data_IF_057076304136
#
_entry.id   IF_057076304136
#
_cell.length_a   1.000
_cell.length_b   1.000
_cell.length_c   1.000
_cell.angle_alpha   90.00
_cell.angle_beta   90.00
_cell.angle_gamma   90.00
#
_symmetry.space_group_name_H-M   'P 1'
#
loop_
_entity.id
_entity.type
_entity.pdbx_description
1 polymer ?
#
# COMPACT_ATOMS: atom_id res chain seq x y z
N UNK A 1 40.04 -48.71 4.33
CA UNK A 1 38.90 -47.80 4.88
C UNK A 1 38.14 -48.40 5.25
N UNK A 2 38.38 -47.43 6.81
CA UNK A 2 36.95 -48.13 7.86
C UNK A 2 35.37 -48.00 7.44
N UNK A 3 34.64 -48.97 7.81
CA UNK A 3 33.73 -48.73 7.31
C UNK A 3 32.69 -47.46 7.98
N UNK A 4 33.02 -46.99 8.90
CA UNK A 4 32.59 -45.61 9.83
C UNK A 4 33.08 -44.69 8.22
N UNK A 5 33.67 -44.41 8.05
CA UNK A 5 34.13 -43.13 6.87
C UNK A 5 33.10 -43.66 5.62
N UNK A 6 32.73 -44.50 5.47
CA UNK A 6 31.73 -44.83 4.41
C UNK A 6 30.72 -44.53 4.50
N UNK A 7 29.80 -44.73 5.64
CA UNK A 7 28.39 -44.24 6.15
C UNK A 7 28.46 -42.73 6.74
N UNK A 8 29.80 -42.11 6.76
CA UNK A 8 29.73 -41.25 7.17
C UNK A 8 29.52 -39.93 5.75
N UNK A 9 30.32 -40.47 4.50
CA UNK A 9 30.11 -39.96 3.17
C UNK A 9 29.07 -40.17 2.59
N UNK A 10 28.69 -41.57 2.90
CA UNK A 10 26.94 -41.79 2.39
C UNK A 10 25.99 -40.49 3.08
N UNK A 11 25.97 -40.20 4.25
CA UNK A 11 25.00 -39.07 4.99
C UNK A 11 25.48 -37.91 4.70
N UNK A 12 26.77 -37.58 4.66
CA UNK A 12 26.88 -36.11 3.56
C UNK A 12 26.69 -36.08 2.28
N UNK A 13 26.55 -37.14 1.47
CA UNK A 13 25.47 -36.74 0.22
C UNK A 13 24.78 -37.12 0.32
N UNK A 14 23.58 -37.24 1.00
CA UNK A 14 22.19 -37.30 0.84
C UNK A 14 21.71 -36.12 1.67
N UNK A 15 22.63 -35.32 2.35
CA UNK A 15 22.19 -33.64 2.57
C UNK A 15 21.92 -32.99 1.43
N UNK A 16 22.97 -33.49 0.24
CA UNK A 16 23.12 -32.33 -0.59
C UNK A 16 22.16 -32.55 -1.74
N UNK A 17 21.04 -32.87 -1.46
CA UNK A 17 19.66 -32.89 -2.36
C UNK A 17 18.60 -31.80 -1.85
N UNK A 18 19.01 -30.47 -1.58
CA UNK A 18 17.90 -29.30 -1.26
C UNK A 18 17.33 -29.55 -2.21
N UNK A 19 15.40 -29.79 -2.19
CA UNK A 19 14.95 -29.64 -3.09
C UNK A 19 14.59 -27.75 -3.27
N UNK A 20 15.57 -27.28 -4.86
CA UNK A 20 15.37 -26.06 -4.30
C UNK A 20 14.30 -25.36 -4.69
N UNK A 21 13.24 -26.39 -5.62
CA UNK A 21 11.59 -25.99 -5.66
C UNK A 21 10.69 -25.78 -4.67
N UNK A 22 11.32 -26.10 -3.30
CA UNK A 22 10.62 -25.96 -2.56
C UNK A 22 10.27 -24.32 -1.60
N UNK A 23 11.81 -23.74 -2.02
CA UNK A 23 11.80 -22.54 -1.28
C UNK A 23 11.32 -21.23 -2.53
N UNK A 24 10.95 -21.76 -3.85
CA UNK A 24 10.50 -20.31 -4.89
C UNK A 24 9.08 -20.87 -4.46
N UNK A 25 9.12 -20.67 -3.79
CA UNK A 25 7.01 -20.03 -3.33
C UNK A 25 7.22 -18.56 -3.80
N UNK A 26 6.38 -18.52 -4.54
CA UNK A 26 5.24 -17.05 -5.03
C UNK A 26 4.49 -16.64 -4.15
N UNK A 27 4.77 -15.67 -3.36
CA UNK A 27 3.89 -15.52 -2.10
C UNK A 27 2.28 -15.52 -2.79
N UNK A 28 1.44 -15.91 -2.63
CA UNK A 28 0.44 -15.45 -3.26
C UNK A 28 -0.57 -14.95 -3.41
N UNK A 29 0.08 -13.64 -2.42
CA UNK A 29 -0.26 -12.14 -2.21
C UNK A 29 0.31 -11.31 -3.14
N UNK A 30 1.21 -11.48 -3.73
CA UNK A 30 2.16 -10.52 -4.40
C UNK A 30 1.66 -10.51 -6.00
N UNK A 31 0.66 -10.24 -6.33
CA UNK A 31 0.86 -10.39 -8.08
C UNK A 31 1.69 -9.75 -8.54
N UNK A 32 2.58 -10.52 -9.56
CA UNK A 32 3.65 -10.09 -10.48
C UNK A 32 3.09 -8.84 -11.51
N UNK A 33 3.13 -7.47 -11.83
CA UNK A 33 2.85 -6.74 -12.42
C UNK A 33 2.82 -6.99 -13.56
N UNK A 34 3.98 -7.97 -13.95
CA UNK A 34 3.64 -8.77 -15.67
C UNK A 34 2.22 -9.52 -15.56
N UNK A 35 2.10 -10.22 -14.67
CA UNK A 35 0.81 -11.28 -14.92
C UNK A 35 -0.83 -10.19 -14.70
N UNK A 36 -0.60 -9.08 -13.44
CA UNK A 36 -1.00 -8.58 -13.82
C UNK A 36 -2.16 -7.88 -14.73
N UNK A 37 -0.88 -7.33 -15.68
CA UNK A 37 -1.56 -6.24 -16.48
C UNK A 37 -1.09 -7.24 -17.98
N UNK A 38 -0.99 -8.76 -17.67
CA UNK A 38 -1.52 -9.55 -18.82
C UNK A 38 -3.24 -9.54 -19.59
N UNK A 39 -3.99 -9.03 -18.71
CA UNK A 39 -5.09 -9.48 -18.61
C UNK A 39 -6.34 -8.24 -18.83
N UNK A 40 -7.10 -8.19 -19.31
CA UNK A 40 -7.90 -6.95 -19.26
C UNK A 40 -8.75 -6.93 -18.18
N UNK A 41 -8.84 -7.98 -17.10
CA UNK A 41 -9.59 -8.41 -15.80
C UNK A 41 -8.31 -7.50 -14.67
N UNK A 42 -7.18 -7.90 -14.94
CA UNK A 42 -6.16 -7.59 -13.68
C UNK A 42 -6.00 -6.44 -14.00
N UNK A 43 -5.98 -5.25 -15.42
CA UNK A 43 -6.20 -4.33 -15.13
C UNK A 43 -6.96 -3.40 -15.04
N UNK A 44 -8.54 -4.08 -14.50
CA UNK A 44 -9.38 -3.67 -14.51
C UNK A 44 -9.19 -3.42 -12.41
N UNK A 45 -8.50 -4.28 -11.72
CA UNK A 45 -8.19 -4.63 -10.75
C UNK A 45 -7.27 -3.71 -10.31
N UNK A 46 -6.53 -3.45 -11.13
CA UNK A 46 -5.10 -2.00 -10.71
C UNK A 46 -6.17 -1.48 -10.39
N UNK A 47 -7.24 -0.82 -11.44
CA UNK A 47 -8.17 0.44 -11.59
C UNK A 47 -8.72 0.43 -10.20
N UNK A 48 -9.23 -0.39 -9.59
CA UNK A 48 -10.18 -0.73 -8.47
C UNK A 48 -9.36 -0.21 -7.37
N UNK A 49 -8.02 -0.92 -7.51
CA UNK A 49 -6.77 -0.63 -6.29
C UNK A 49 -6.51 0.96 -6.45
N UNK A 50 -6.62 1.93 -7.42
CA UNK A 50 -6.63 3.23 -7.25
C UNK A 50 -8.04 3.95 -6.69
N UNK A 51 -9.10 3.42 -7.16
CA UNK A 51 -10.38 3.83 -6.29
C UNK A 51 -10.37 3.65 -4.88
N UNK A 52 -9.94 2.38 -4.35
CA UNK A 52 -9.33 2.19 -3.34
C UNK A 52 -8.55 3.06 -2.33
N UNK A 53 -7.30 3.78 -3.26
CA UNK A 53 -6.23 4.73 -2.49
C UNK A 53 -7.29 5.73 -2.42
N UNK A 54 -7.80 5.83 -3.54
CA UNK A 54 -8.49 7.89 -3.21
C UNK A 54 -9.64 7.19 -2.38
N UNK A 55 -10.34 6.25 -1.76
CA UNK A 55 -11.42 6.48 -0.80
C UNK A 55 -10.65 6.01 0.46
N UNK A 56 -9.22 6.45 0.51
CA UNK A 56 -8.75 6.60 1.76
C UNK A 56 -9.16 7.87 2.78
N UNK A 57 -8.97 7.98 4.45
CA UNK A 57 -9.86 8.69 4.64
C UNK A 57 -9.17 10.02 4.93
N UNK A 58 -8.28 10.45 4.70
CA UNK A 58 -7.42 11.06 4.60
C UNK A 58 -7.50 12.28 3.24
N UNK A 59 -7.96 11.15 2.13
CA UNK A 59 -8.76 11.81 0.30
C UNK A 59 -10.25 12.01 0.36
N UNK A 60 -10.93 11.42 -0.34
CA UNK A 60 -12.05 11.43 -0.96
C UNK A 60 -13.11 10.88 0.42
N UNK A 61 -12.36 9.67 0.76
CA UNK A 61 -12.87 8.97 2.10
C UNK A 61 -13.84 9.82 3.21
N UNK A 62 -13.03 10.92 3.43
CA UNK A 62 -13.46 12.05 4.50
C UNK A 62 -13.09 13.40 4.74
N UNK A 63 -11.17 13.26 5.15
CA UNK A 63 -11.07 14.75 4.73
C UNK A 63 -10.92 15.69 4.30
N UNK A 64 -11.19 15.08 2.69
CA UNK A 64 -10.77 16.18 1.95
C UNK A 64 -12.49 16.95 1.21
N UNK A 65 -12.92 15.32 1.45
CA UNK A 65 -14.22 15.66 0.64
C UNK A 65 -15.29 16.23 1.75
N UNK A 66 -15.50 16.06 3.22
CA UNK A 66 -16.50 16.26 4.05
C UNK A 66 -15.59 17.46 5.30
N UNK A 67 -14.94 16.62 5.91
CA UNK A 67 -14.01 17.14 7.30
C UNK A 67 -13.71 18.36 7.49
N UNK A 68 -12.96 18.93 6.32
CA UNK A 68 -12.07 20.35 5.97
C UNK A 68 -13.16 21.32 5.03
N UNK A 69 -13.96 21.19 3.86
CA UNK A 69 -14.87 21.78 3.83
C UNK A 69 -15.86 22.08 4.76
N UNK A 70 -16.45 21.59 5.48
CA UNK A 70 -17.69 21.65 6.57
C UNK A 70 -17.15 22.54 7.88
N UNK A 71 -15.26 21.81 7.75
CA UNK A 71 -14.81 22.86 9.09
C UNK A 71 -14.65 24.04 8.51
N UNK A 72 -14.12 24.65 7.22
CA UNK A 72 -13.19 25.71 6.51
C UNK A 72 -14.78 26.67 6.50
N UNK A 73 -15.94 25.79 6.56
CA UNK A 73 -17.50 26.42 6.03
C UNK A 73 -18.37 26.89 7.09
N UNK A 74 -17.15 26.61 8.52
CA UNK A 74 -17.68 26.92 9.80
C UNK A 74 -19.44 26.15 10.07
N UNK A 75 -19.60 25.33 9.91
CA UNK A 75 -20.72 24.71 10.02
C UNK A 75 -20.76 23.91 11.02
N UNK A 76 -20.00 23.63 11.90
CA UNK A 76 -19.77 23.56 13.41
C UNK A 76 -19.37 23.86 13.75
N UNK A 77 -19.83 24.34 15.02
CA UNK A 77 -19.96 24.85 16.30
C UNK A 77 -18.94 24.88 16.97
N UNK A 78 -18.16 25.74 17.77
CA UNK A 78 -17.51 25.62 18.34
C UNK A 78 -18.35 25.28 20.18
N UNK A 79 -17.86 24.61 20.83
CA UNK A 79 -18.30 24.19 22.08
C UNK A 79 -17.38 24.75 23.45
N UNK A 80 -16.38 25.13 23.18
CA UNK A 80 -15.53 25.81 24.00
C UNK A 80 -14.76 24.75 24.72
N UNK A 81 -14.60 23.59 24.32
CA UNK A 81 -14.11 22.44 24.93
C UNK A 81 -12.68 22.34 24.09
N UNK A 82 -11.40 22.81 24.79
CA UNK A 82 -9.96 23.08 24.59
C UNK A 82 -9.55 21.62 24.12
N UNK A 83 -9.21 21.54 23.38
CA UNK A 83 -8.58 20.06 22.70
C UNK A 83 -9.36 19.51 21.41
N UNK A 84 -10.89 19.91 21.07
CA UNK A 84 -11.72 19.33 19.80
C UNK A 84 -10.92 19.90 18.77
N UNK A 85 -11.60 18.89 17.58
CA UNK A 85 -11.08 19.33 16.46
C UNK A 85 -11.46 21.04 16.11
N UNK A 86 -12.25 21.11 16.22
CA UNK A 86 -12.73 22.70 15.89
C UNK A 86 -11.74 23.84 16.50
N UNK A 87 -11.21 23.61 18.28
CA UNK A 87 -10.65 24.62 19.01
C UNK A 87 -9.28 24.39 18.04
N UNK A 88 -8.85 23.63 17.22
CA UNK A 88 -7.79 23.19 16.03
C UNK A 88 -7.64 24.07 14.95
N UNK A 89 -8.79 24.92 14.58
CA UNK A 89 -8.61 25.54 13.46
C UNK A 89 -8.45 27.24 13.41
N UNK A 90 -7.36 27.29 14.86
CA UNK A 90 -6.51 28.38 14.41
C UNK A 90 -5.69 28.10 13.68
N UNK A 91 -5.75 28.81 12.52
CA UNK A 91 -4.66 28.40 11.15
C UNK A 91 -3.02 28.59 12.02
N UNK A 92 -2.57 27.47 11.75
CA UNK A 92 -1.02 27.48 12.37
C UNK A 92 -1.04 26.43 13.14
N UNK A 93 -2.13 25.42 13.79
CA UNK A 93 -2.17 24.14 14.19
C UNK A 93 -1.84 23.06 13.36
N UNK A 94 -0.25 22.52 14.06
CA UNK A 94 0.83 21.72 13.91
C UNK A 94 -0.07 20.37 13.50
N UNK A 95 -0.94 20.42 13.95
CA UNK A 95 -2.19 19.51 13.56
C UNK A 95 -2.66 18.90 12.41
N UNK A 96 -3.25 20.20 12.09
CA UNK A 96 -3.19 20.92 10.31
C UNK A 96 -2.17 20.07 9.38
N UNK A 97 -0.94 20.61 9.72
CA UNK A 97 0.06 20.49 8.72
C UNK A 97 -0.09 18.81 8.53
N UNK A 98 0.53 18.15 9.94
CA UNK A 98 0.46 16.41 9.55
C UNK A 98 -1.07 16.08 8.76
N UNK A 99 -1.92 16.84 9.07
CA UNK A 99 -2.78 15.71 8.51
C UNK A 99 -2.94 16.57 7.06
N UNK A 100 -2.72 17.75 6.26
CA UNK A 100 -2.02 17.81 5.32
C UNK A 100 -1.10 17.02 4.16
N UNK A 101 0.51 17.15 5.49
CA UNK A 101 1.17 16.02 4.57
C UNK A 101 0.76 14.61 4.22
N UNK A 102 -0.34 14.08 5.27
CA UNK A 102 -1.33 12.66 5.21
C UNK A 102 -1.92 12.92 3.94
N UNK A 103 -2.77 13.49 3.53
CA UNK A 103 -3.55 14.08 2.62
C UNK A 103 -2.53 14.40 1.23
N UNK A 104 -1.49 14.78 1.28
CA UNK A 104 -0.15 15.08 0.16
C UNK A 104 0.01 13.48 -0.12
N UNK A 105 0.63 12.87 1.02
CA UNK A 105 1.21 11.44 0.78
C UNK A 105 0.12 10.73 -0.20
N UNK A 106 -1.01 10.71 0.76
CA UNK A 106 -1.89 9.71 0.39
C UNK A 106 -2.31 9.74 -1.81
N UNK A 107 -2.44 11.67 -1.69
CA UNK A 107 -2.69 11.57 -3.27
C UNK A 107 -1.44 11.19 -3.84
N UNK A 108 -0.45 11.39 -4.02
CA UNK A 108 0.89 11.34 -4.45
C UNK A 108 1.05 9.54 -4.59
N UNK A 109 0.50 8.67 -3.83
CA UNK A 109 0.10 7.22 -3.78
C UNK A 109 -0.58 6.71 -4.61
N UNK A 110 -1.94 7.38 -4.61
CA UNK A 110 -2.33 7.56 -5.97
C UNK A 110 -2.47 7.54 -7.52
N UNK A 111 -1.32 8.87 -7.57
CA UNK A 111 -0.73 9.39 -8.83
C UNK A 111 0.03 7.81 -9.05
N UNK A 112 1.14 7.14 -7.94
CA UNK A 112 1.61 6.52 -8.14
C UNK A 112 1.51 4.98 -9.00
N UNK A 113 0.04 4.71 -7.92
CA UNK A 113 -0.46 3.37 -9.19
C UNK A 113 -1.43 3.63 -10.16
N UNK A 114 -1.86 4.69 -10.97
CA UNK A 114 -2.15 5.49 -12.10
C UNK A 114 -1.21 5.27 -12.56
N UNK A 115 0.21 6.21 -12.33
CA UNK A 115 1.90 6.14 -13.58
C UNK A 115 2.08 4.57 -13.74
N UNK A 116 1.85 4.03 -12.78
CA UNK A 116 2.33 2.33 -12.93
C UNK A 116 1.30 1.58 -14.14
N UNK A 117 0.21 1.54 -13.55
CA UNK A 117 -0.92 1.17 -14.84
C UNK A 117 -0.50 1.88 -16.36
N UNK A 118 -0.35 3.04 -16.67
CA UNK A 118 -0.30 3.90 -17.61
C UNK A 118 1.16 2.79 -18.59
N UNK A 119 2.33 3.47 -17.46
CA UNK A 119 3.89 2.53 -18.08
C UNK A 119 3.25 0.87 -18.59
N UNK A 120 2.70 0.28 -17.87
CA UNK A 120 2.39 -1.46 -18.40
C UNK A 120 1.51 -1.73 -19.23
N UNK A 121 0.75 -0.45 -19.35
CA UNK A 121 -0.07 -0.57 -20.48
C UNK A 121 0.50 -0.04 -21.95
N UNK A 122 1.56 1.30 -21.74
CA UNK A 122 2.37 1.73 -23.00
C UNK A 122 3.15 0.84 -23.50
N UNK A 123 3.91 -0.19 -22.76
CA UNK A 123 4.73 -1.01 -23.05
C UNK A 123 4.51 -2.40 -23.60
N UNK A 124 3.32 -2.53 -23.58
CA UNK A 124 2.48 -3.77 -24.66
C UNK A 124 1.94 -3.39 -26.18
#
# INVERSE_FOLDING_TARGET
MTMKKIIYMLLIASCGWSCDSFLDVNPKAEVIDEDMFSTASGVEDALYGVYSALSNSYLYGNYMSVYYPELFAQNFVDDGIKGTEIGKLNMGDLMMESDVMKMWKQAYTAIGYVNNIIINLENK
#
